data_IF_226884560482
#
_entry.id   IF_226884560482
#
_cell.length_a   1.000
_cell.length_b   1.000
_cell.length_c   1.000
_cell.angle_alpha   90.00
_cell.angle_beta   90.00
_cell.angle_gamma   90.00
#
_symmetry.space_group_name_H-M   'P 1'
#
loop_
_entity.id
_entity.type
_entity.pdbx_description
1 polymer ?
#
# COMPACT_ATOMS: atom_id res chain seq x y z
N UNK A 1 57.38 54.85 -46.27
CA UNK A 1 58.23 53.97 -45.61
C UNK A 1 58.54 54.71 -44.26
N UNK A 2 57.67 54.22 -43.10
CA UNK A 2 57.94 54.94 -41.41
C UNK A 2 57.55 53.28 -40.83
N UNK A 3 58.79 53.41 -39.60
CA UNK A 3 59.03 52.15 -39.02
C UNK A 3 58.19 52.13 -38.00
N UNK A 4 58.37 51.18 -36.80
CA UNK A 4 57.16 50.80 -35.74
C UNK A 4 57.58 51.09 -34.12
N UNK A 5 56.65 50.14 -33.25
CA UNK A 5 57.00 49.90 -32.09
C UNK A 5 56.83 51.08 -31.11
N UNK A 6 55.54 50.74 -30.30
CA UNK A 6 55.40 49.97 -28.90
C UNK A 6 56.49 50.40 -27.63
N UNK A 7 54.90 50.96 -27.07
CA UNK A 7 54.68 50.87 -25.37
C UNK A 7 53.65 51.19 -24.94
N UNK A 8 52.39 50.44 -24.64
CA UNK A 8 52.26 49.80 -23.49
C UNK A 8 51.91 50.52 -21.96
N UNK A 9 51.26 50.13 -21.04
CA UNK A 9 51.15 50.59 -19.44
C UNK A 9 49.78 51.29 -19.77
N UNK A 10 48.66 51.07 -19.00
CA UNK A 10 47.99 50.07 -18.07
C UNK A 10 46.97 50.52 -17.77
N UNK A 11 45.80 49.78 -17.14
CA UNK A 11 45.89 48.65 -16.38
C UNK A 11 44.38 47.70 -16.14
N UNK A 12 44.28 46.67 -15.87
CA UNK A 12 43.54 46.03 -14.87
C UNK A 12 41.50 46.56 -14.71
N UNK A 13 41.01 45.02 -14.99
CA UNK A 13 40.17 45.05 -14.24
C UNK A 13 39.91 43.08 -14.44
N UNK A 14 40.23 42.37 -13.22
CA UNK A 14 39.45 40.64 -13.28
C UNK A 14 38.15 40.63 -12.92
N UNK A 15 37.70 39.65 -13.56
CA UNK A 15 36.51 38.77 -12.74
C UNK A 15 36.00 38.28 -14.09
N UNK A 16 35.08 37.18 -14.19
CA UNK A 16 35.04 35.81 -13.24
C UNK A 16 34.28 35.23 -13.83
N UNK A 17 33.92 33.95 -14.28
CA UNK A 17 33.41 32.91 -13.98
C UNK A 17 32.22 32.96 -15.00
N UNK A 18 31.28 31.76 -15.76
CA UNK A 18 31.78 30.30 -15.64
C UNK A 18 30.12 29.53 -16.34
N UNK A 19 30.10 28.77 -16.88
CA UNK A 19 29.04 27.79 -16.83
C UNK A 19 28.61 27.42 -17.90
N UNK A 20 28.42 27.37 -18.57
CA UNK A 20 27.45 26.16 -20.02
C UNK A 20 26.87 25.28 -19.41
N UNK A 21 26.08 25.66 -17.97
CA UNK A 21 24.91 24.69 -17.77
C UNK A 21 23.65 24.64 -18.96
N UNK A 22 23.10 23.69 -19.31
CA UNK A 22 21.88 23.46 -20.16
C UNK A 22 20.71 23.90 -19.42
N UNK A 23 19.94 25.15 -19.86
CA UNK A 23 18.52 25.37 -19.18
C UNK A 23 17.79 24.70 -20.08
N UNK A 24 17.65 23.37 -19.26
CA UNK A 24 16.32 22.60 -19.46
C UNK A 24 15.10 23.42 -19.04
N UNK A 25 14.56 23.53 -20.36
CA UNK A 25 12.42 24.64 -19.38
C UNK A 25 12.56 24.00 -18.05
N UNK A 26 12.27 25.23 -16.95
CA UNK A 26 11.61 24.68 -15.47
C UNK A 26 10.31 23.83 -16.43
N UNK A 27 9.57 22.84 -15.20
CA UNK A 27 8.78 22.68 -15.94
C UNK A 27 7.75 23.51 -14.91
N UNK A 28 6.96 24.09 -15.67
CA UNK A 28 5.91 24.88 -15.21
C UNK A 28 4.59 24.47 -14.18
N UNK A 29 4.87 24.09 -12.95
CA UNK A 29 3.82 23.69 -12.10
C UNK A 29 2.62 24.94 -12.56
N UNK A 30 1.48 24.36 -12.96
CA UNK A 30 0.25 24.18 -12.94
C UNK A 30 -0.18 24.43 -11.66
N UNK A 31 -1.01 25.14 -11.02
CA UNK A 31 -1.49 25.60 -9.68
C UNK A 31 -2.65 25.28 -10.06
N UNK A 32 -3.07 23.87 -9.10
CA UNK A 32 -4.92 23.91 -8.72
C UNK A 32 -5.22 25.36 -8.73
N UNK A 33 -6.88 25.53 -9.45
CA UNK A 33 -6.96 26.84 -9.27
C UNK A 33 -7.39 27.12 -7.95
N UNK A 34 -7.22 28.14 -7.34
CA UNK A 34 -8.01 28.20 -6.01
C UNK A 34 -9.17 28.16 -5.48
N UNK A 35 -10.33 28.11 -6.35
CA UNK A 35 -11.36 27.87 -6.39
C UNK A 35 -11.86 26.30 -5.82
N UNK A 36 -10.83 25.56 -6.05
CA UNK A 36 -10.44 23.91 -6.06
C UNK A 36 -9.96 23.64 -4.54
N UNK A 37 -8.78 24.32 -4.25
CA UNK A 37 -8.04 24.85 -3.15
C UNK A 37 -8.87 24.37 -1.58
N UNK A 38 -10.27 25.34 -1.72
CA UNK A 38 -10.70 25.33 -0.62
C UNK A 38 -12.21 24.57 -0.41
N UNK A 39 -12.59 23.93 -0.97
CA UNK A 39 -13.79 23.20 -0.72
C UNK A 39 -13.32 21.88 0.51
N UNK A 40 -13.44 22.46 1.68
CA UNK A 40 -13.92 21.71 3.11
C UNK A 40 -14.57 20.59 2.11
N UNK A 41 -14.12 19.25 1.66
CA UNK A 41 -15.18 17.96 1.22
C UNK A 41 -15.90 17.90 2.78
N UNK A 42 -16.99 18.55 2.72
CA UNK A 42 -18.47 18.62 3.88
C UNK A 42 -18.64 16.88 3.60
N UNK A 43 -17.90 16.43 4.33
CA UNK A 43 -18.12 14.66 4.80
C UNK A 43 -19.61 14.42 5.26
N UNK A 44 -20.50 13.42 3.72
CA UNK A 44 -21.85 13.94 3.38
C UNK A 44 -22.57 14.20 5.06
N UNK A 45 -23.41 15.04 5.04
CA UNK A 45 -24.46 15.27 6.74
C UNK A 45 -25.11 13.60 6.70
N UNK A 46 -25.26 13.21 7.54
CA UNK A 46 -26.04 11.89 8.08
C UNK A 46 -27.27 11.77 7.28
N UNK A 47 -27.55 11.04 6.43
CA UNK A 47 -27.75 10.65 4.95
C UNK A 47 -27.65 10.24 3.75
N UNK A 48 -26.81 9.54 3.90
CA UNK A 48 -25.89 8.83 2.44
C UNK A 48 -27.02 7.21 3.32
N UNK A 49 -27.72 6.75 2.67
CA UNK A 49 -28.18 5.29 3.05
C UNK A 49 -27.04 4.41 2.51
N UNK A 50 -26.60 4.03 3.73
CA UNK A 50 -24.97 3.49 3.79
C UNK A 50 -25.50 2.20 3.55
N UNK A 51 -25.11 1.98 2.22
CA UNK A 51 -25.16 0.32 1.65
C UNK A 51 -24.42 -0.24 2.12
N UNK A 52 -24.47 -0.83 3.66
CA UNK A 52 -24.26 -1.89 4.51
C UNK A 52 -22.83 -1.40 5.22
N UNK A 53 -22.40 -2.61 6.39
CA UNK A 53 -22.00 -2.11 7.63
C UNK A 53 -20.91 -1.10 6.98
N UNK A 54 -20.74 -0.34 8.12
CA UNK A 54 -19.60 1.09 8.78
C UNK A 54 -18.36 0.32 8.11
N UNK A 55 -17.44 1.20 7.62
CA UNK A 55 -16.43 1.07 7.37
C UNK A 55 -15.63 0.87 8.39
N UNK A 56 -15.16 0.96 9.53
CA UNK A 56 -15.14 1.04 11.04
C UNK A 56 -15.57 -0.05 11.81
N UNK A 57 -16.75 -1.44 11.83
CA UNK A 57 -16.99 -2.04 11.93
C UNK A 57 -16.74 -3.70 11.04
N UNK A 58 -16.63 -3.62 9.65
CA UNK A 58 -15.95 -4.36 8.85
C UNK A 58 -14.96 -5.12 9.23
N UNK A 59 -14.82 -6.64 9.05
CA UNK A 59 -13.24 -7.33 9.36
C UNK A 59 -13.11 -8.12 8.26
N UNK A 60 -11.57 -7.79 8.19
CA UNK A 60 -10.93 -8.01 6.86
C UNK A 60 -10.28 -9.58 7.50
N UNK A 61 -10.27 -10.30 7.12
CA UNK A 61 -9.21 -11.77 6.94
C UNK A 61 -7.95 -11.29 5.79
N UNK A 62 -7.26 -11.40 6.21
CA UNK A 62 -5.64 -11.26 5.41
C UNK A 62 -4.90 -12.15 5.72
N UNK A 63 -4.62 -12.98 4.67
CA UNK A 63 -3.58 -13.81 4.23
C UNK A 63 -2.10 -13.00 4.96
N UNK A 64 -1.14 -14.12 5.24
CA UNK A 64 0.43 -14.10 4.81
C UNK A 64 0.44 -15.29 4.73
N UNK A 65 1.91 -15.30 3.90
CA UNK A 65 2.56 -16.70 3.85
C UNK A 65 4.28 -15.98 4.08
N UNK A 66 5.02 -16.46 4.76
CA UNK A 66 6.20 -16.74 4.73
C UNK A 66 6.68 -18.10 4.01
N UNK A 67 7.26 -17.56 2.99
CA UNK A 67 8.11 -17.82 1.82
C UNK A 67 9.21 -18.62 2.23
N UNK A 68 9.95 -18.99 3.23
CA UNK A 68 11.28 -19.02 3.89
C UNK A 68 10.56 -20.85 4.66
N UNK A 69 9.96 -20.98 5.48
CA UNK A 69 9.07 -21.81 6.29
C UNK A 69 7.98 -22.24 5.97
N UNK A 70 7.46 -21.55 5.08
CA UNK A 70 5.73 -22.20 4.56
C UNK A 70 5.01 -22.12 5.54
N UNK A 71 5.09 -20.90 6.47
CA UNK A 71 4.02 -21.29 7.55
C UNK A 71 2.98 -20.33 6.67
N UNK A 72 1.97 -20.25 6.92
CA UNK A 72 0.36 -19.30 6.69
C UNK A 72 0.16 -18.93 7.89
N UNK A 73 -0.96 -17.81 8.10
CA UNK A 73 -1.02 -17.06 8.88
C UNK A 73 -2.19 -16.25 8.88
N UNK A 74 -3.60 -16.33 9.20
CA UNK A 74 -5.05 -15.63 8.78
C UNK A 74 -4.64 -14.36 9.60
N UNK A 75 -4.79 -13.33 9.19
CA UNK A 75 -4.92 -12.02 10.27
C UNK A 75 -6.31 -11.47 10.18
N UNK A 76 -7.39 -11.64 11.57
CA UNK A 76 -8.56 -11.12 11.55
C UNK A 76 -8.39 -9.66 11.73
N UNK A 77 -9.02 -8.37 11.04
CA UNK A 77 -8.22 -7.29 11.73
C UNK A 77 -9.51 -6.02 11.25
N UNK A 78 -9.98 -4.82 11.85
CA UNK A 78 -10.74 -3.96 11.33
C UNK A 78 -9.85 -3.04 10.88
N UNK A 79 -10.42 -1.92 9.79
CA UNK A 79 -10.38 -1.05 8.95
C UNK A 79 -9.41 0.01 10.11
N UNK A 80 -8.13 0.77 10.72
CA UNK A 80 -7.38 1.15 11.40
C UNK A 80 -6.69 0.62 12.16
N UNK A 81 -6.69 -0.43 12.06
CA UNK A 81 -5.57 -1.90 13.18
C UNK A 81 -4.27 -2.01 11.91
N UNK A 82 -3.24 -2.52 13.31
CA UNK A 82 -2.30 -3.07 12.40
C UNK A 82 -1.79 -4.44 13.48
N UNK A 83 -1.10 -5.03 12.35
CA UNK A 83 -1.10 -6.25 13.26
C UNK A 83 0.43 -6.81 12.78
N UNK A 84 1.64 -7.27 13.79
CA UNK A 84 3.14 -7.30 13.65
C UNK A 84 3.29 -8.96 13.45
N UNK A 85 3.54 -9.47 12.69
CA UNK A 85 4.12 -11.07 12.39
C UNK A 85 5.40 -10.84 12.25
N UNK A 86 6.63 -11.04 13.45
CA UNK A 86 8.10 -10.84 13.55
C UNK A 86 8.37 -9.59 12.91
N UNK A 87 9.28 -9.68 11.53
CA UNK A 87 9.93 -8.41 10.82
C UNK A 87 8.60 -8.26 10.13
N UNK A 88 7.43 -8.76 9.99
CA UNK A 88 6.61 -7.94 8.92
C UNK A 88 5.44 -7.17 9.95
N UNK A 89 5.12 -5.74 9.56
CA UNK A 89 3.35 -4.99 10.47
C UNK A 89 3.13 -5.13 8.52
N UNK A 90 1.33 -5.41 8.83
CA UNK A 90 0.36 -5.24 8.16
C UNK A 90 -0.43 -4.48 8.76
N UNK A 91 -1.06 -3.44 7.94
CA UNK A 91 -1.71 -2.09 8.68
C UNK A 91 -2.68 -2.25 7.79
N UNK A 92 -4.06 -2.32 7.84
CA UNK A 92 -5.23 -2.33 7.04
C UNK A 92 -6.35 -0.89 7.53
N UNK A 93 -6.37 0.03 6.13
CA UNK A 93 -6.98 0.75 6.12
C UNK A 93 -8.72 0.54 5.71
N UNK A 94 -8.75 -0.03 4.92
CA UNK A 94 -10.10 -0.21 4.65
C UNK A 94 -10.28 -2.23 3.74
N UNK A 95 -11.58 -2.08 3.79
CA UNK A 95 -11.84 -3.43 3.23
C UNK A 95 -13.18 -3.18 2.50
N UNK A 96 -13.68 -3.69 1.41
CA UNK A 96 -14.80 -4.02 0.92
C UNK A 96 -15.24 -5.33 0.27
N UNK A 97 -16.31 -5.68 -0.23
CA UNK A 97 -17.15 -6.34 -0.90
C UNK A 97 -18.30 -5.53 -1.88
N UNK A 98 -17.48 -6.30 -2.79
CA UNK A 98 -19.28 -6.23 -4.06
C UNK A 98 -20.71 -6.69 -3.19
N UNK A 99 -21.69 -5.96 -2.93
CA UNK A 99 -23.31 -6.58 -2.69
C UNK A 99 -23.34 -7.39 -3.64
N UNK A 100 -23.91 -8.96 -2.93
CA UNK A 100 -24.65 -9.96 -3.67
C UNK A 100 -24.84 -9.98 -5.13
N UNK A 101 -26.35 -8.51 -4.88
CA UNK A 101 -26.97 -8.49 -6.39
C UNK A 101 -25.79 -7.83 -7.50
N UNK A 102 -24.75 -7.49 -7.52
CA UNK A 102 -23.58 -6.63 -8.10
C UNK A 102 -22.62 -7.89 -8.75
N UNK A 103 -22.66 -7.70 -10.28
CA UNK A 103 -21.86 -9.01 -11.00
C UNK A 103 -20.85 -7.61 -11.88
N UNK A 104 -19.57 -7.84 -11.66
CA UNK A 104 -18.63 -8.97 -11.19
C UNK A 104 -18.68 -9.20 -9.77
N UNK A 105 -18.70 -9.81 -9.14
CA UNK A 105 -18.04 -9.82 -7.12
C UNK A 105 -16.68 -9.86 -7.04
N UNK A 106 -16.60 -8.69 -6.35
CA UNK A 106 -14.84 -8.16 -5.93
C UNK A 106 -15.17 -8.44 -4.09
N UNK A 107 -13.89 -8.87 -3.64
CA UNK A 107 -13.61 -8.53 -2.39
C UNK A 107 -11.88 -7.65 -2.33
N UNK A 108 -12.23 -6.23 -2.22
CA UNK A 108 -10.76 -5.90 -1.65
C UNK A 108 -10.25 -5.42 -0.50
N UNK A 109 -9.03 -5.23 -0.14
CA UNK A 109 -8.85 -4.33 0.84
C UNK A 109 -7.48 -3.39 1.06
N UNK A 110 -7.55 -2.31 1.17
CA UNK A 110 -6.15 -1.72 0.94
C UNK A 110 -5.00 -1.78 2.01
N UNK A 111 -4.18 -2.11 2.09
CA UNK A 111 -3.31 -2.70 3.19
C UNK A 111 -1.94 -2.02 2.69
N UNK A 112 -1.24 -1.48 4.30
CA UNK A 112 -0.30 -1.14 3.68
C UNK A 112 0.89 -2.22 4.37
N UNK A 113 1.70 -2.60 3.90
CA UNK A 113 3.10 -4.04 4.13
C UNK A 113 4.44 -3.17 4.99
N UNK A 114 4.89 -2.82 5.66
CA UNK A 114 6.02 -2.64 5.96
C UNK A 114 7.05 -3.87 6.94
N UNK A 115 8.04 -4.10 6.27
CA UNK A 115 9.12 -5.21 7.17
C UNK A 115 10.53 -4.15 7.96
N UNK A 116 11.06 -4.93 8.74
CA UNK A 116 12.08 -4.18 9.45
C UNK A 116 12.83 -4.41 8.45
N UNK A 117 13.84 -3.06 8.48
CA UNK A 117 14.92 -3.03 8.29
C UNK A 117 16.37 -3.94 8.37
N UNK A 118 17.06 -4.84 7.61
CA UNK A 118 18.07 -5.25 8.09
C UNK A 118 19.38 -4.85 8.47
N UNK A 119 19.40 -3.50 7.89
CA UNK A 119 20.34 -2.15 8.01
C UNK A 119 20.13 -1.90 9.47
N UNK A 120 19.31 -1.86 10.13
CA UNK A 120 18.35 -0.53 10.96
C UNK A 120 17.66 -1.39 11.53
N UNK A 121 17.52 -2.36 12.96
CA UNK A 121 16.85 -2.63 13.06
C UNK A 121 15.25 -2.15 13.86
N UNK A 122 16.11 -0.91 14.27
CA UNK A 122 14.57 -0.05 14.72
C UNK A 122 13.73 0.75 13.66
N UNK A 123 14.58 0.67 12.07
CA UNK A 123 13.56 1.46 10.83
C UNK A 123 12.95 0.37 10.42
N UNK A 124 11.70 0.67 9.77
CA UNK A 124 10.89 -0.26 9.12
C UNK A 124 10.68 0.82 7.70
N UNK A 125 11.02 0.11 6.84
CA UNK A 125 10.57 -0.32 5.46
C UNK A 125 8.94 -0.45 4.72
N UNK A 126 8.51 0.50 4.37
CA UNK A 126 7.12 0.35 3.52
C UNK A 126 7.12 -0.23 2.09
N UNK A 127 7.43 -1.51 2.19
CA UNK A 127 7.53 -2.72 0.85
C UNK A 127 6.24 -2.38 -0.38
N UNK A 128 4.92 -2.34 -0.10
CA UNK A 128 3.95 -2.43 -0.36
C UNK A 128 2.79 -1.32 -0.18
N UNK A 129 1.85 -0.79 -0.60
CA UNK A 129 0.51 0.25 0.12
C UNK A 129 -0.41 0.53 -1.09
N UNK A 130 -1.60 -0.19 -0.95
CA UNK A 130 -2.25 -0.13 -2.01
C UNK A 130 -3.44 -1.42 -1.70
N UNK A 131 -4.37 -1.25 -3.00
CA UNK A 131 -5.66 -2.13 -2.83
C UNK A 131 -5.14 -3.56 -3.23
N UNK A 132 -5.29 -4.93 -2.68
CA UNK A 132 -5.56 -6.52 -2.76
C UNK A 132 -6.87 -6.77 -3.25
N UNK A 133 -7.01 -7.52 -3.98
CA UNK A 133 -7.79 -8.16 -4.69
C UNK A 133 -8.17 -9.83 -4.93
N UNK A 134 -8.90 -10.53 -3.80
CA UNK A 134 -9.03 -11.66 -3.59
C UNK A 134 -9.41 -12.54 -5.15
N UNK A 135 -10.49 -12.06 -5.78
CA UNK A 135 -10.72 -12.76 -7.34
C UNK A 135 -9.98 -12.41 -8.16
N UNK A 136 -9.09 -11.35 -8.09
CA UNK A 136 -8.08 -10.74 -9.30
C UNK A 136 -6.51 -10.95 -8.54
N UNK A 137 -5.82 -11.27 -8.29
CA UNK A 137 -5.02 -10.97 -7.43
C UNK A 137 -3.63 -10.40 -8.50
N UNK A 138 -3.56 -10.89 -9.20
CA UNK A 138 -2.73 -10.24 -10.58
C UNK A 138 -2.79 -9.25 -10.67
N UNK A 139 -4.18 -8.20 -10.12
CA UNK A 139 -4.01 -6.57 -10.51
C UNK A 139 -3.52 -5.83 -9.46
N UNK A 140 -3.15 -6.45 -8.57
CA UNK A 140 -2.12 -6.03 -7.13
C UNK A 140 -1.34 -6.73 -6.42
N UNK A 141 -0.10 -6.80 -6.50
CA UNK A 141 0.31 -8.19 -5.73
C UNK A 141 1.71 -7.13 -4.73
N UNK A 142 1.34 -8.04 -3.76
CA UNK A 142 2.64 -7.34 -2.56
C UNK A 142 4.01 -8.75 -2.79
N UNK A 143 4.55 -7.19 -3.59
CA UNK A 143 6.40 -8.27 -4.03
C UNK A 143 7.30 -8.27 -2.93
N UNK A 144 7.28 -9.37 -1.95
CA UNK A 144 8.94 -9.47 -0.73
C UNK A 144 9.31 -10.81 -1.50
N UNK A 145 10.54 -11.03 -1.00
CA UNK A 145 11.02 -12.18 -1.37
C UNK A 145 10.92 -13.68 -0.33
N UNK A 146 10.42 -12.76 0.98
CA UNK A 146 10.00 -13.47 2.30
C UNK A 146 8.44 -13.35 2.57
N UNK A 147 7.80 -12.83 2.38
CA UNK A 147 6.47 -12.62 2.23
C UNK A 147 5.30 -12.23 1.45
N UNK A 148 4.49 -13.34 1.23
CA UNK A 148 3.66 -13.03 0.48
C UNK A 148 1.85 -12.56 1.81
N UNK A 149 1.28 -11.81 1.22
CA UNK A 149 0.33 -10.71 1.66
C UNK A 149 -1.27 -10.90 0.93
N UNK A 150 -2.21 -11.22 0.88
CA UNK A 150 -3.39 -10.98 0.16
C UNK A 150 -4.55 -11.08 1.22
N UNK A 151 -5.56 -10.79 0.56
CA UNK A 151 -6.79 -10.55 0.84
C UNK A 151 -7.84 -12.34 0.99
N UNK A 152 -8.23 -12.51 2.22
CA UNK A 152 -9.11 -13.60 1.89
C UNK A 152 -10.50 -13.58 2.07
N UNK A 153 -10.64 -12.54 2.67
CA UNK A 153 -12.50 -12.38 3.00
C UNK A 153 -12.51 -10.43 3.71
N UNK A 154 -13.97 -9.99 3.24
CA UNK A 154 -14.23 -8.62 4.55
C UNK A 154 -15.49 -9.15 4.82
N UNK A 155 -15.85 -9.46 5.56
CA UNK A 155 -16.32 -9.34 6.67
C UNK A 155 -17.41 -8.13 6.95
N UNK A 156 -18.78 -7.86 5.83
CA UNK A 156 -19.57 -6.83 5.68
C UNK A 156 -21.26 -7.44 5.53
N UNK A 157 -22.09 -7.07 5.87
CA UNK A 157 -23.27 -7.20 5.69
C UNK A 157 -23.93 -5.85 4.64
N UNK A 158 -24.92 -6.06 3.86
CA UNK A 158 -25.64 -5.52 2.85
C UNK A 158 -27.23 -5.36 3.74
N UNK A 159 -28.11 -3.97 3.03
CA UNK A 159 -29.44 -4.59 3.87
C UNK A 159 -29.81 -4.62 2.32
N UNK A 160 -30.98 -5.67 2.77
CA UNK A 160 -31.84 -6.14 1.98
C UNK A 160 -30.84 -7.83 1.64
N UNK A 161 -30.08 -8.01 2.03
CA UNK A 161 -28.80 -9.19 1.99
C UNK A 161 -29.54 -10.84 2.91
N UNK A 162 -29.77 -11.69 2.64
CA UNK A 162 -29.70 -12.98 2.93
C UNK A 162 -28.25 -13.63 2.62
N UNK A 163 -27.19 -12.35 3.32
CA UNK A 163 -25.63 -13.10 3.24
C UNK A 163 -25.43 -14.60 3.62
N UNK A 164 -25.08 -15.19 2.89
CA UNK A 164 -24.40 -16.91 4.18
C UNK A 164 -23.75 -16.15 4.50
N UNK A 165 -23.33 -17.11 6.02
CA UNK A 165 -23.53 -16.63 7.09
C UNK A 165 -21.50 -17.38 7.10
N UNK A 166 -20.59 -16.29 7.83
CA UNK A 166 -19.31 -16.97 7.44
C UNK A 166 -19.37 -18.49 7.53
N UNK A 167 -18.56 -18.99 6.53
CA UNK A 167 -17.73 -20.24 6.88
C UNK A 167 -16.88 -20.91 7.84
N UNK A 168 -17.47 -21.89 8.42
CA UNK A 168 -17.18 -22.15 9.33
C UNK A 168 -15.84 -23.01 8.87
N UNK A 169 -14.39 -22.31 9.65
CA UNK A 169 -13.37 -23.02 9.60
C UNK A 169 -13.14 -24.71 9.18
N UNK A 170 -12.62 -24.88 8.10
CA UNK A 170 -13.11 -26.27 7.53
C UNK A 170 -12.39 -26.95 8.51
N UNK A 171 -12.46 -28.44 9.23
CA UNK A 171 -12.03 -29.04 9.96
C UNK A 171 -10.64 -29.43 9.26
N UNK A 172 -9.84 -29.01 10.10
CA UNK A 172 -7.86 -29.42 10.17
C UNK A 172 -8.54 -31.43 10.01
N UNK A 173 -7.80 -31.59 8.97
CA UNK A 173 -7.92 -32.82 8.57
C UNK A 173 -7.46 -33.79 9.98
N UNK A 174 -7.63 -35.03 10.17
CA UNK A 174 -6.95 -35.33 11.31
C UNK A 174 -5.16 -35.58 11.54
N UNK A 175 -4.52 -35.31 12.69
CA UNK A 175 -2.63 -35.26 11.90
C UNK A 175 -2.83 -37.05 12.28
N UNK A 176 -2.70 -37.63 11.68
CA UNK A 176 -2.25 -39.20 11.59
C UNK A 176 -1.07 -39.56 12.29
N UNK A 177 -1.40 -40.12 13.65
CA UNK A 177 -0.82 -40.83 14.90
C UNK A 177 0.14 -41.11 14.74
N UNK A 178 1.70 -40.68 15.64
CA UNK A 178 2.77 -41.45 15.22
C UNK A 178 2.74 -43.32 15.87
N UNK A 179 3.20 -43.64 14.82
CA UNK A 179 3.23 -45.08 14.91
C UNK A 179 4.64 -45.58 15.92
N UNK A 180 4.00 -45.93 17.22
CA UNK A 180 4.90 -46.60 18.03
C UNK A 180 5.32 -47.63 17.57
N UNK A 181 6.08 -48.01 17.56
CA UNK A 181 7.40 -49.18 17.08
C UNK A 181 7.80 -49.33 18.43
N UNK A 182 7.46 -50.48 18.99
CA UNK A 182 7.92 -51.23 20.15
C UNK A 182 7.77 -52.87 20.10
N UNK A 183 8.97 -53.37 19.21
CA UNK A 183 9.51 -54.65 19.06
C UNK A 183 11.11 -54.85 18.08
#
# INVERSE_FOLDING_TARGET
MMKPALALVSALALASCGDSAQIAPAAEETEVPEELQGGAVEAPADGTEQIGTPMAERVATIGVLNKRNNVSRDLEMKPGEARRLGDLIVRLSACERTPPWEMPRQTGAFVQVLVENREDEDSWLRIFSGWLFKESPSLNVVEHPIYDVWVKDCAMSFPGGNDPAPSPPEPAAPAAEPETNEA
#
